data_IF_469912400702
#
_entry.id   IF_469912400702
#
_cell.length_a   1.000
_cell.length_b   1.000
_cell.length_c   1.000
_cell.angle_alpha   90.00
_cell.angle_beta   90.00
_cell.angle_gamma   90.00
#
_symmetry.space_group_name_H-M   'P 1'
#
loop_
_entity.id
_entity.type
_entity.pdbx_description
1 polymer ?
#
# COMPACT_ATOMS: atom_id res chain seq x y z
N UNK A 1 -33.84 -8.76 17.49
CA UNK A 1 -32.67 -10.11 16.82
C UNK A 1 -31.98 -10.70 17.49
N UNK A 2 -31.09 -11.17 18.02
CA UNK A 2 -30.22 -12.31 18.33
C UNK A 2 -28.70 -11.84 17.38
N UNK A 3 -27.84 -11.60 17.61
CA UNK A 3 -26.69 -11.97 16.89
C UNK A 3 -26.39 -13.21 16.55
N UNK A 4 -25.78 -13.60 14.99
CA UNK A 4 -25.41 -14.27 14.54
C UNK A 4 -25.00 -15.55 15.49
N UNK A 5 -23.50 -14.66 16.21
CA UNK A 5 -22.61 -14.77 16.96
C UNK A 5 -23.35 -15.41 18.21
N UNK A 6 -24.92 -15.69 18.90
CA UNK A 6 -25.57 -16.29 19.79
C UNK A 6 -25.90 -17.53 19.38
N UNK A 7 -25.94 -18.60 18.18
CA UNK A 7 -25.95 -19.28 18.52
C UNK A 7 -24.82 -20.60 18.45
N UNK A 8 -24.43 -21.20 18.77
CA UNK A 8 -22.98 -22.00 18.61
C UNK A 8 -22.43 -22.43 18.12
N UNK A 9 -22.93 -22.79 16.61
CA UNK A 9 -22.63 -23.56 15.45
C UNK A 9 -21.80 -22.14 14.45
N UNK A 10 -23.06 -20.70 15.02
CA UNK A 10 -22.65 -19.67 14.31
C UNK A 10 -21.55 -18.98 14.46
N UNK A 11 -21.03 -18.79 15.67
CA UNK A 11 -20.01 -17.88 16.48
C UNK A 11 -18.74 -18.65 15.77
N UNK A 12 -18.55 -20.13 15.47
CA UNK A 12 -17.45 -20.82 14.85
C UNK A 12 -17.21 -20.45 13.46
N UNK A 13 -18.10 -20.33 12.73
CA UNK A 13 -18.24 -19.75 11.26
C UNK A 13 -18.14 -18.23 11.05
N UNK A 14 -18.14 -17.40 12.29
CA UNK A 14 -18.50 -16.19 11.70
C UNK A 14 -16.75 -15.82 12.19
N UNK A 15 -16.09 -16.44 13.32
CA UNK A 15 -14.62 -15.89 13.78
C UNK A 15 -13.67 -17.20 12.62
N UNK A 16 -14.36 -17.98 12.00
CA UNK A 16 -13.36 -18.50 10.77
C UNK A 16 -13.22 -17.34 9.80
N UNK A 17 -14.50 -17.38 9.66
CA UNK A 17 -14.34 -16.01 8.47
C UNK A 17 -13.37 -14.33 8.53
N UNK A 18 -13.42 -14.44 9.71
CA UNK A 18 -12.88 -13.19 10.10
C UNK A 18 -11.00 -13.58 10.04
N UNK A 19 -11.00 -14.27 10.67
CA UNK A 19 -9.48 -14.65 10.05
C UNK A 19 -9.27 -15.51 9.08
N UNK A 20 -9.89 -15.79 8.50
CA UNK A 20 -9.79 -15.88 6.74
C UNK A 20 -9.47 -14.63 6.32
N UNK A 21 -10.31 -13.47 6.48
CA UNK A 21 -10.70 -11.94 5.65
C UNK A 21 -8.75 -11.22 5.88
N UNK A 22 -8.20 -11.63 7.53
CA UNK A 22 -7.01 -11.04 7.78
C UNK A 22 -6.05 -11.86 7.12
N UNK A 23 -5.89 -13.03 6.72
CA UNK A 23 -5.19 -13.35 5.68
C UNK A 23 -5.30 -13.20 4.38
N UNK A 24 -6.31 -13.18 3.84
CA UNK A 24 -6.21 -12.78 2.68
C UNK A 24 -5.76 -10.97 2.56
N UNK A 25 -6.21 -10.46 3.07
CA UNK A 25 -5.85 -9.14 3.18
C UNK A 25 -4.82 -9.15 3.38
N UNK A 26 -3.91 -9.61 4.47
CA UNK A 26 -2.26 -9.75 4.67
C UNK A 26 -1.75 -10.18 3.43
N UNK A 27 -1.76 -10.96 3.02
CA UNK A 27 -1.37 -11.18 1.27
C UNK A 27 -1.33 -10.16 0.36
N UNK A 28 -2.79 -9.54 0.45
CA UNK A 28 -2.83 -8.48 -0.99
C UNK A 28 -1.87 -7.18 -0.76
N UNK A 29 -1.47 -6.86 0.82
CA UNK A 29 -1.41 -5.73 1.23
C UNK A 29 0.45 -6.19 1.05
N UNK A 30 0.87 -7.21 1.12
CA UNK A 30 2.11 -7.43 1.47
C UNK A 30 2.84 -7.37 0.28
N UNK A 31 1.76 -8.27 -1.06
CA UNK A 31 2.35 -7.98 -2.78
C UNK A 31 2.53 -6.50 -2.85
N UNK A 32 0.97 -5.56 -2.66
CA UNK A 32 1.35 -4.49 -3.27
C UNK A 32 2.23 -3.77 -2.78
N UNK A 33 2.35 -3.72 -1.61
CA UNK A 33 3.65 -3.39 -0.98
C UNK A 33 5.22 -3.63 -1.44
N UNK A 34 5.33 -4.47 -1.73
CA UNK A 34 6.35 -4.93 -2.68
C UNK A 34 6.55 -4.56 -4.22
N UNK A 35 5.57 -4.31 -4.90
CA UNK A 35 5.16 -3.54 -6.49
C UNK A 35 5.47 -1.67 -5.55
N UNK A 36 5.02 -1.30 -4.96
CA UNK A 36 5.29 0.20 -4.56
C UNK A 36 6.40 0.53 -3.99
N UNK A 37 7.15 -0.89 -3.81
CA UNK A 37 8.70 -0.48 -3.08
C UNK A 37 9.68 -0.18 -4.12
N UNK A 38 9.33 -1.23 -5.20
CA UNK A 38 9.56 -1.45 -6.80
C UNK A 38 10.01 0.46 -7.26
N UNK A 39 8.38 0.67 -7.41
CA UNK A 39 8.33 2.22 -7.82
C UNK A 39 9.02 3.13 -6.96
N UNK A 40 8.90 3.02 -5.81
CA UNK A 40 9.88 4.23 -5.18
C UNK A 40 11.11 4.12 -5.02
N UNK A 41 11.86 2.92 -5.40
CA UNK A 41 13.32 2.68 -5.63
C UNK A 41 13.92 3.16 -7.28
N UNK A 42 12.89 2.91 -8.40
CA UNK A 42 13.14 3.78 -9.72
C UNK A 42 13.13 4.55 -9.78
N UNK A 43 12.30 5.35 -9.09
CA UNK A 43 11.76 6.99 -8.71
C UNK A 43 13.32 7.70 -8.15
N UNK A 44 13.84 6.94 -7.30
CA UNK A 44 15.21 7.34 -6.33
C UNK A 44 16.24 7.39 -7.59
N UNK A 45 16.52 6.12 -8.49
CA UNK A 45 17.28 5.33 -9.23
C UNK A 45 18.11 6.22 -10.25
N UNK A 46 16.48 7.02 -10.91
CA UNK A 46 16.50 7.63 -12.28
C UNK A 46 16.99 8.96 -12.45
N UNK A 47 16.63 9.23 -11.05
CA UNK A 47 17.82 10.72 -10.37
C UNK A 47 18.95 10.59 -10.29
N UNK A 48 20.08 9.21 -9.92
CA UNK A 48 21.08 9.64 -10.17
C UNK A 48 22.00 10.89 -10.56
N UNK A 49 22.03 11.21 -11.58
CA UNK A 49 22.85 12.40 -12.36
C UNK A 49 22.47 13.55 -11.43
N UNK A 50 21.32 13.87 -10.87
CA UNK A 50 20.98 15.23 -10.40
C UNK A 50 22.22 14.81 -8.99
N UNK A 51 21.76 13.89 -8.17
CA UNK A 51 22.68 14.00 -7.10
C UNK A 51 23.90 13.92 -7.12
N UNK A 52 24.22 13.82 -8.38
CA UNK A 52 25.89 13.60 -8.99
C UNK A 52 26.51 15.40 -8.63
N UNK A 53 25.76 15.89 -9.78
CA UNK A 53 25.85 17.65 -9.54
C UNK A 53 25.41 18.20 -8.55
N UNK A 54 24.80 17.67 -7.55
CA UNK A 54 24.46 18.43 -6.07
C UNK A 54 25.83 18.34 -5.18
N UNK A 55 26.26 16.68 -5.52
CA UNK A 55 27.38 16.81 -4.28
C UNK A 55 28.77 17.94 -5.21
N UNK A 56 28.58 17.96 -6.31
CA UNK A 56 29.93 18.24 -6.90
C UNK A 56 29.33 19.88 -6.46
N UNK A 57 28.75 20.55 -6.58
CA UNK A 57 28.48 21.29 -5.81
C UNK A 57 29.15 21.83 -4.14
N UNK A 58 29.39 20.60 -3.51
CA UNK A 58 29.76 20.84 -2.44
C UNK A 58 28.47 20.86 -1.57
N UNK A 59 27.10 20.26 -1.78
CA UNK A 59 25.79 19.78 -1.05
C UNK A 59 26.19 18.86 -0.04
N UNK A 60 26.03 18.70 1.08
CA UNK A 60 26.33 17.39 2.37
C UNK A 60 25.24 16.27 1.63
N UNK A 61 26.02 15.08 1.83
CA UNK A 61 25.56 13.90 1.20
C UNK A 61 24.22 13.92 2.34
N UNK A 62 24.24 13.90 3.50
CA UNK A 62 22.87 13.92 3.86
C UNK A 62 22.08 14.99 3.69
N UNK A 63 21.82 16.26 3.29
CA UNK A 63 21.20 17.13 2.95
C UNK A 63 20.56 16.39 1.83
N UNK A 64 20.82 16.22 0.61
CA UNK A 64 20.42 15.10 -0.48
C UNK A 64 19.84 13.98 -0.39
N UNK A 65 20.29 13.34 1.11
CA UNK A 65 19.03 12.04 0.84
C UNK A 65 18.28 12.31 2.21
N UNK A 66 18.41 13.72 2.56
CA UNK A 66 17.10 14.14 3.46
C UNK A 66 15.83 14.09 2.34
N UNK A 67 16.70 14.83 1.63
CA UNK A 67 15.78 15.57 0.78
C UNK A 67 14.73 14.78 -0.27
N UNK A 68 15.42 13.87 -0.63
CA UNK A 68 14.94 12.61 -1.37
C UNK A 68 13.84 11.48 -0.23
N UNK A 69 14.02 11.50 1.01
CA UNK A 69 13.08 11.07 1.89
C UNK A 69 11.72 11.62 2.04
N UNK A 70 12.31 13.54 1.82
CA UNK A 70 10.93 14.10 2.62
C UNK A 70 10.12 13.95 1.16
N UNK A 71 10.95 14.04 -0.24
CA UNK A 71 10.01 14.18 -1.47
C UNK A 71 8.94 12.82 -1.43
N UNK A 72 9.89 11.50 -1.11
CA UNK A 72 8.89 10.24 -1.00
C UNK A 72 7.65 10.31 -0.28
N UNK A 73 8.10 10.55 1.13
CA UNK A 73 7.03 10.71 1.84
C UNK A 73 6.26 11.97 1.60
N UNK A 74 5.99 12.74 0.34
CA UNK A 74 4.79 13.92 0.28
C UNK A 74 4.23 12.91 -0.99
N UNK A 75 4.83 12.35 -1.69
CA UNK A 75 4.62 11.13 -2.33
C UNK A 75 3.49 10.47 -2.19
N UNK A 76 4.68 9.83 -1.24
CA UNK A 76 3.44 8.58 -0.34
C UNK A 76 2.46 8.85 -0.01
N UNK A 77 2.18 9.87 1.09
CA UNK A 77 0.86 10.78 1.40
C UNK A 77 0.16 11.02 0.52
N UNK A 78 0.00 11.84 -0.75
CA UNK A 78 -0.67 12.29 -1.28
C UNK A 78 -1.15 10.91 -2.57
N UNK A 79 -0.83 10.05 -2.47
CA UNK A 79 -0.91 9.04 -2.82
C UNK A 79 -2.11 8.08 -2.73
N UNK A 80 -1.33 8.14 -1.29
CA UNK A 80 -2.20 7.12 -0.10
C UNK A 80 -3.62 7.53 0.15
N UNK A 81 -3.54 9.20 0.65
CA UNK A 81 -4.65 9.98 0.38
C UNK A 81 -5.81 9.86 -0.55
N UNK A 82 -4.75 10.04 -1.59
CA UNK A 82 -5.91 9.87 -3.08
C UNK A 82 -6.41 8.16 -3.58
N UNK A 83 -5.70 7.04 -3.37
CA UNK A 83 -5.67 5.75 -3.12
C UNK A 83 -6.98 5.26 -2.10
N UNK A 84 -6.63 5.70 -1.33
CA UNK A 84 -7.67 5.49 0.02
C UNK A 84 -8.96 6.37 0.15
N UNK A 85 -8.98 7.52 -0.89
CA UNK A 85 -10.24 8.08 -0.87
C UNK A 85 -10.74 7.31 -2.04
N UNK A 86 -10.41 7.39 -3.43
CA UNK A 86 -10.93 6.83 -4.43
C UNK A 86 -11.54 4.86 -3.87
N UNK A 87 -10.97 3.98 -3.21
CA UNK A 87 -10.94 2.73 -2.38
C UNK A 87 -12.93 3.10 -1.53
N UNK A 88 -12.31 3.96 -0.63
CA UNK A 88 -13.70 4.55 0.04
C UNK A 88 -14.78 4.88 -1.05
N UNK A 89 -14.86 6.04 -2.15
CA UNK A 89 -15.66 5.95 -2.91
C UNK A 89 -16.24 4.65 -3.35
N UNK A 90 -15.08 3.95 -3.77
CA UNK A 90 -15.91 2.71 -4.47
C UNK A 90 -16.58 1.61 -3.69
N UNK A 91 -16.43 1.89 -2.65
CA UNK A 91 -17.27 0.93 -1.44
C UNK A 91 -18.20 1.58 -0.55
N UNK A 92 -18.20 3.16 -0.60
CA UNK A 92 -19.53 4.01 -0.62
C UNK A 92 -20.62 3.41 -1.44
N UNK A 93 -20.28 3.49 -2.97
CA UNK A 93 -21.11 3.20 -4.17
C UNK A 93 -22.11 1.60 -3.61
N UNK A 94 -20.90 0.67 -3.65
CA UNK A 94 -21.14 -0.59 -3.43
C UNK A 94 -22.35 -1.22 -2.06
N UNK A 95 -21.83 -0.18 -0.73
CA UNK A 95 -22.86 0.04 0.38
C UNK A 95 -24.38 0.07 0.10
N UNK A 96 -24.14 0.89 -0.93
CA UNK A 96 -25.80 1.87 -0.78
C UNK A 96 -26.58 0.84 -2.06
N UNK A 97 -25.81 0.72 -3.24
CA UNK A 97 -26.27 -0.67 -4.76
C UNK A 97 -26.46 -1.60 -4.08
N UNK A 98 -25.57 -2.74 -3.15
CA UNK A 98 -25.14 -4.22 -2.85
C UNK A 98 -24.75 -5.00 -4.35
N UNK A 99 -24.31 -6.04 -4.18
CA UNK A 99 -24.06 -6.35 -5.23
C UNK A 99 -25.23 -7.84 -4.90
N UNK A 100 -25.97 -8.32 -6.09
CA UNK A 100 -26.83 -9.16 -6.01
C UNK A 100 -26.10 -10.15 -6.48
N UNK A 101 -25.97 -11.12 -5.47
CA UNK A 101 -25.62 -12.66 -5.68
C UNK A 101 -26.81 -14.15 -6.07
N UNK A 102 -27.98 -13.48 -6.13
CA UNK A 102 -29.41 -14.43 -5.92
C UNK A 102 -29.30 -15.67 -7.02
N UNK A 103 -28.78 -15.31 -8.02
CA UNK A 103 -28.28 -16.63 -9.15
C UNK A 103 -27.11 -16.99 -8.85
N UNK A 104 -26.18 -17.32 -7.86
CA UNK A 104 -24.95 -18.00 -7.66
C UNK A 104 -25.62 -18.59 -6.14
N UNK A 105 -27.10 -18.89 -5.52
CA UNK A 105 -27.22 -18.69 -4.24
C UNK A 105 -28.36 -19.80 -4.35
N UNK A 106 -28.93 -20.09 -5.81
CA UNK A 106 -29.88 -21.04 -6.22
C UNK A 106 -29.33 -22.45 -6.20
N UNK A 107 -29.91 -23.15 -4.86
CA UNK A 107 -29.42 -24.40 -4.49
C UNK A 107 -29.04 -24.72 -3.09
N UNK A 108 -28.49 -23.40 -2.30
CA UNK A 108 -28.09 -23.44 -0.99
C UNK A 108 -29.39 -23.51 0.16
N UNK A 109 -28.78 -24.32 0.67
CA UNK A 109 -30.13 -25.01 1.76
C UNK A 109 -29.94 -23.83 3.65
N UNK A 110 -28.81 -22.77 3.09
CA UNK A 110 -28.79 -21.59 3.95
C UNK A 110 -29.44 -20.56 3.36
N UNK A 111 -30.68 -19.80 4.19
CA UNK A 111 -31.21 -18.89 3.77
C UNK A 111 -30.05 -17.83 4.22
N UNK A 112 -29.26 -17.12 3.07
CA UNK A 112 -28.59 -16.05 2.68
C UNK A 112 -29.07 -15.09 2.48
N UNK A 113 -28.84 -13.81 2.60
CA UNK A 113 -29.50 -12.28 1.99
C UNK A 113 -28.90 -12.32 0.20
N UNK A 114 -29.92 -12.33 -0.36
CA UNK A 114 -29.94 -12.15 -1.97
C UNK A 114 -28.53 -11.24 -2.42
N UNK A 115 -28.18 -9.52 -1.79
CA UNK A 115 -27.21 -8.95 -1.53
C UNK A 115 -25.97 -9.09 -0.65
N UNK A 116 -25.02 -8.70 -1.11
CA UNK A 116 -23.72 -8.62 -0.10
C UNK A 116 -23.69 -7.09 -0.57
N UNK A 117 -23.76 -6.60 0.81
CA UNK A 117 -23.42 -5.12 0.72
C UNK A 117 -21.62 -4.66 1.72
N UNK A 118 -20.93 -4.29 1.13
CA UNK A 118 -19.74 -3.75 1.90
C UNK A 118 -20.00 -2.73 3.35
N UNK A 119 -19.01 -2.93 4.22
CA UNK A 119 -19.09 -2.29 5.24
C UNK A 119 -17.93 -1.43 5.61
N UNK A 120 -18.01 -0.54 5.26
CA UNK A 120 -16.41 0.48 5.78
C UNK A 120 -17.12 0.25 7.38
N UNK A 121 -15.59 0.00 8.02
CA UNK A 121 -15.16 0.08 8.72
C UNK A 121 -13.88 1.00 9.59
N UNK A 122 -13.94 1.45 10.52
CA UNK A 122 -12.16 2.37 10.69
C UNK A 122 -11.86 1.38 10.33
N UNK A 123 -11.06 0.70 10.49
CA UNK A 123 -9.61 -0.10 10.11
C UNK A 123 -9.61 0.28 8.49
N UNK A 124 -10.83 0.12 7.80
CA UNK A 124 -10.83 0.21 5.95
C UNK A 124 -9.51 1.86 5.55
N UNK A 125 -9.74 2.85 6.50
CA UNK A 125 -9.21 4.17 6.35
C UNK A 125 -7.35 3.80 6.42
N UNK A 126 -7.00 2.98 7.17
CA UNK A 126 -5.67 3.38 7.64
C UNK A 126 -4.63 1.70 7.32
N UNK A 127 -5.00 0.73 6.90
CA UNK A 127 -4.57 -0.57 6.55
C UNK A 127 -4.07 -0.53 5.45
N UNK A 128 -4.91 0.49 4.15
CA UNK A 128 -3.76 0.51 2.31
C UNK A 128 -3.27 1.69 3.11
N UNK A 129 -3.44 2.64 3.88
CA UNK A 129 -2.50 3.57 3.99
C UNK A 129 -1.26 3.71 4.60
N UNK A 130 -1.22 3.17 5.25
CA UNK A 130 -0.09 2.74 6.04
C UNK A 130 1.38 2.24 5.55
N UNK A 131 0.97 0.77 5.27
CA UNK A 131 1.38 0.44 4.32
C UNK A 131 1.87 0.65 3.01
N UNK A 132 1.26 1.47 2.29
CA UNK A 132 1.47 2.09 1.09
C UNK A 132 2.43 3.50 1.16
N UNK A 133 2.63 4.24 2.58
CA UNK A 133 2.81 4.84 2.92
C UNK A 133 4.60 4.31 2.94
N UNK A 134 4.80 3.77 3.94
CA UNK A 134 5.99 2.66 4.61
C UNK A 134 6.39 2.52 2.91
N UNK A 135 5.89 1.67 2.52
CA UNK A 135 6.56 1.10 0.88
C UNK A 135 7.70 1.94 0.11
N UNK A 136 6.78 3.03 0.23
CA UNK A 136 7.48 4.19 -0.49
C UNK A 136 8.49 4.32 -0.52
N UNK A 137 8.45 5.11 0.69
CA UNK A 137 9.54 5.78 1.67
C UNK A 137 10.63 4.76 1.27
N UNK A 138 10.46 3.51 2.26
CA UNK A 138 11.16 2.37 2.32
C UNK A 138 12.12 2.06 0.76
N UNK A 139 11.49 2.08 -0.13
CA UNK A 139 12.09 2.14 -1.23
C UNK A 139 12.87 3.59 -1.94
N UNK A 140 12.82 4.34 -1.33
CA UNK A 140 13.51 5.66 -1.59
C UNK A 140 14.29 5.18 -0.50
N UNK A 141 14.41 5.14 0.44
CA UNK A 141 15.62 5.24 1.27
C UNK A 141 16.74 3.91 1.00
N UNK A 142 16.18 3.06 0.14
CA UNK A 142 16.90 2.65 0.05
C UNK A 142 17.76 2.01 -1.28
N UNK A 143 16.85 3.32 -2.18
CA UNK A 143 17.75 3.75 -3.30
C UNK A 143 18.68 4.52 -2.73
N UNK A 144 18.61 5.71 -2.15
CA UNK A 144 19.62 6.56 -1.51
C UNK A 144 21.09 6.03 -0.92
N UNK A 145 20.61 4.56 0.20
CA UNK A 145 21.63 4.05 0.05
C UNK A 145 22.72 3.85 -0.64
N UNK A 146 21.43 2.90 -1.73
CA UNK A 146 22.18 2.19 -2.87
C UNK A 146 23.30 3.23 -3.56
N UNK A 147 22.84 4.67 -3.83
CA UNK A 147 22.85 5.70 -4.50
C UNK A 147 24.47 5.97 -3.83
N UNK A 148 24.92 6.69 -2.32
CA UNK A 148 25.58 6.95 -1.68
C UNK A 148 26.66 5.90 -1.32
N UNK A 149 26.36 4.51 -1.44
CA UNK A 149 27.11 3.29 -0.98
C UNK A 149 27.99 3.11 -2.25
N UNK A 150 27.89 3.02 -3.34
CA UNK A 150 28.55 2.72 -4.76
C UNK A 150 29.91 3.66 -5.57
N UNK A 151 28.94 4.95 -5.30
CA UNK A 151 30.16 5.82 -5.72
C UNK A 151 30.70 7.19 -4.95
N UNK A 152 31.80 6.82 -4.53
CA UNK A 152 33.56 7.28 -4.27
C UNK A 152 34.69 7.29 -5.23
N UNK A 153 34.28 6.13 -5.68
CA UNK A 153 35.45 5.65 -6.71
C UNK A 153 35.27 5.08 -7.54
N UNK A 154 33.97 5.31 -8.34
CA UNK A 154 33.11 5.59 -9.96
C UNK A 154 33.30 6.88 -11.02
N UNK A 155 32.78 7.81 -9.95
CA UNK A 155 33.12 9.25 -10.04
C UNK A 155 33.78 10.15 -10.79
N UNK A 156 35.04 9.35 -10.86
CA UNK A 156 36.40 10.04 -11.77
C UNK A 156 35.87 9.35 -12.91
N UNK A 157 35.81 8.05 -12.85
CA UNK A 157 36.66 7.25 -14.22
C UNK A 157 35.35 7.24 -15.24
N UNK A 158 33.95 7.79 -15.01
CA UNK A 158 33.10 8.06 -16.23
C UNK A 158 33.37 9.91 -16.59
N UNK A 159 34.65 10.21 -16.46
CA UNK A 159 35.25 11.78 -16.86
C UNK A 159 36.38 11.61 -17.54
N UNK A 160 37.06 10.76 -17.58
CA UNK A 160 38.21 9.85 -18.24
C UNK A 160 37.88 8.90 -19.65
N UNK A 161 36.61 8.89 -19.92
CA UNK A 161 35.99 8.28 -20.87
C UNK A 161 35.36 9.06 -22.24
#
# INVERSE_FOLDING_TARGET
>A
MKSLTQQDNMDQLVGMLDVWSIYIISVFIFAMALVLWNAGLLGGLRRYGEFGVRLAMGEEKRHVYLTLIYESVFIGIAGSVIGTGIGLAIAAIIQENGIDISGMMEGSALMFPSQIKTRITPADYYIGFIPGLFSTVVGAMLAGIGIFKRKTSQLFKELEA
#
